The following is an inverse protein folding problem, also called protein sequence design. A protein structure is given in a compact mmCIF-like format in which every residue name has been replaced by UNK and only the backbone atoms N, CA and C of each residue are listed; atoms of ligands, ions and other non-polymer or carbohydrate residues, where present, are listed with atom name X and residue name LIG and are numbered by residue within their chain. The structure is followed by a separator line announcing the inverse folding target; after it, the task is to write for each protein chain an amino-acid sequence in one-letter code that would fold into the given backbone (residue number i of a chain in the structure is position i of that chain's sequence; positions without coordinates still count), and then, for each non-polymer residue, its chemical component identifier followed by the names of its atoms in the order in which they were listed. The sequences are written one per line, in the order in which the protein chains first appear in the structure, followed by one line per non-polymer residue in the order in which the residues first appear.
data_IF_695006606431
#
_entry.id   IF_695006606431
#
_cell.length_a   1.000
_cell.length_b   1.000
_cell.length_c   1.000
_cell.angle_alpha   90.00
_cell.angle_beta   90.00
_cell.angle_gamma   90.00
#
_symmetry.space_group_name_H-M   'P 1'
#
loop_
_entity.id
_entity.type
_entity.pdbx_description
1 polymer ?
#
# COMPACT_ATOMS: atom_id res chain seq x y z
N UNK A 1 -6.89 1.08 2.55
CA UNK A 1 -6.41 2.32 2.21
C UNK A 1 -4.55 1.99 2.57
N UNK A 2 -4.81 1.87 3.80
CA UNK A 2 -2.93 1.45 4.03
C UNK A 2 -2.39 0.12 3.64
N UNK A 3 -3.29 -0.77 3.73
CA UNK A 3 -3.36 -2.14 3.05
C UNK A 3 -2.89 -2.44 1.80
N UNK A 4 -3.32 -1.82 1.02
CA UNK A 4 -3.02 -1.39 -0.54
C UNK A 4 -1.79 -0.99 -0.74
N UNK A 5 -1.73 0.12 -0.23
CA UNK A 5 -0.21 0.65 -0.47
C UNK A 5 0.72 0.20 0.24
N UNK A 6 0.81 -0.80 1.44
CA UNK A 6 1.69 -1.42 2.33
C UNK A 6 1.89 -2.66 1.20
N UNK A 7 1.39 -3.60 0.47
CA UNK A 7 0.73 -4.36 -0.35
C UNK A 7 1.59 -4.29 -1.51
N UNK A 8 1.30 -3.15 -2.16
CA UNK A 8 1.98 -2.80 -3.66
C UNK A 8 3.43 -2.08 -3.73
N UNK A 9 3.48 -1.35 -2.14
CA UNK A 9 4.86 -0.77 -1.91
C UNK A 9 6.02 -2.13 -1.05
N UNK A 10 5.24 -3.61 -0.69
CA UNK A 10 5.92 -4.24 0.17
C UNK A 10 6.22 -5.13 -1.56
N UNK A 11 5.84 -5.39 -2.09
CA UNK A 11 6.06 -6.29 -3.78
C UNK A 11 7.30 -5.76 -4.77
N UNK A 12 7.11 -4.01 -4.40
CA UNK A 12 7.83 -3.42 -5.40
C UNK A 12 9.24 -2.97 -4.53
N UNK A 13 9.35 -3.57 -3.08
CA UNK A 13 10.54 -3.26 -2.39
C UNK A 13 11.35 -4.10 -2.18
N UNK A 14 10.18 -5.43 -2.41
CA UNK A 14 10.94 -7.16 -2.24
C UNK A 14 11.69 -7.19 -3.68
N UNK A 15 11.06 -6.71 -4.92
CA UNK A 15 11.94 -7.17 -5.90
C UNK A 15 12.86 -6.03 -6.10
N UNK A 16 12.67 -4.63 -5.77
CA UNK A 16 14.13 -4.16 -6.27
C UNK A 16 15.12 -4.61 -4.86
N UNK A 17 15.05 -4.68 -4.02
CA UNK A 17 15.85 -5.33 -2.96
C UNK A 17 14.86 -6.65 -2.10
N UNK A 18 15.74 -7.39 -2.82
CA UNK A 18 15.37 -8.90 -2.39
C UNK A 18 15.50 -9.45 -0.95
N UNK A 19 17.30 -8.60 -0.71
CA UNK A 19 17.84 -8.87 0.19
C UNK A 19 17.21 -8.14 1.70
N UNK A 20 16.34 -7.39 1.83
CA UNK A 20 15.48 -6.31 2.55
C UNK A 20 14.57 -7.61 3.31
N UNK A 21 14.24 -7.55 4.49
CA UNK A 21 13.70 -8.46 5.52
C UNK A 21 12.00 -7.32 5.34
N UNK A 22 11.30 -8.38 5.88
CA UNK A 22 9.51 -7.83 5.40
C UNK A 22 9.40 -6.71 6.97
N UNK A 23 9.97 -6.70 8.01
CA UNK A 23 9.90 -5.43 8.60
C UNK A 23 10.89 -4.37 8.57
N UNK A 24 11.73 -4.51 7.85
CA UNK A 24 12.84 -3.40 7.65
C UNK A 24 11.40 -2.37 6.01
N UNK A 25 11.48 -3.75 5.56
CA UNK A 25 9.97 -3.01 4.19
C UNK A 25 8.69 -2.22 4.78
N UNK A 26 8.20 -3.58 5.90
CA UNK A 26 7.00 -2.61 6.57
C UNK A 26 7.45 -1.32 7.29
N UNK A 27 8.99 -0.79 7.83
CA UNK A 27 8.84 0.52 8.51
C UNK A 27 9.51 1.36 7.95
N UNK A 28 9.80 1.21 6.48
CA UNK A 28 9.93 2.10 5.56
C UNK A 28 8.47 2.39 4.94
N UNK A 29 7.56 1.59 4.44
CA UNK A 29 6.30 1.76 4.16
C UNK A 29 5.71 2.86 4.96
N UNK A 30 5.73 2.34 6.36
CA UNK A 30 4.75 3.30 7.40
C UNK A 30 5.55 4.69 7.40
N UNK A 31 6.87 5.22 7.59
CA UNK A 31 7.34 6.53 7.11
C UNK A 31 7.17 7.49 6.28
N UNK A 32 6.92 6.26 5.02
CA UNK A 32 6.65 6.69 3.56
C UNK A 32 4.84 7.39 3.79
N UNK A 33 4.51 6.33 4.86
CA UNK A 33 2.97 6.77 4.53
C UNK A 33 2.35 7.91 5.29
N UNK A 34 3.51 8.17 6.51
CA UNK A 34 3.26 8.99 7.35
C UNK A 34 3.27 10.18 6.57
N UNK A 35 4.25 10.39 5.79
CA UNK A 35 4.86 11.34 5.25
C UNK A 35 4.17 11.49 4.01
N UNK A 36 3.27 10.61 3.70
CA UNK A 36 2.36 11.39 2.33
C UNK A 36 1.07 12.34 3.26
N UNK A 37 1.09 13.39 2.05
CA UNK A 37 0.46 14.21 2.12
C UNK A 37 -1.21 13.71 1.90
N UNK A 38 -2.65 14.74 2.17
CA UNK A 38 -3.71 13.93 2.07
C UNK A 38 -3.89 13.70 0.63
N UNK A 39 -3.57 14.52 -0.13
CA UNK A 39 -3.35 14.31 -1.46
C UNK A 39 -2.98 13.06 -2.76
N UNK A 40 -1.96 12.71 -1.88
CA UNK A 40 -1.28 11.80 -2.18
C UNK A 40 -1.78 10.29 -1.93
N UNK A 41 -2.55 10.44 -0.41
CA UNK A 41 -3.82 9.28 0.02
C UNK A 41 -5.04 8.91 -0.99
N UNK A 42 -4.87 10.29 -1.48
CA UNK A 42 -6.34 9.94 -1.93
C UNK A 42 -6.50 9.09 -3.39
N UNK A 43 -5.20 8.51 -3.67
CA UNK A 43 -5.77 7.53 -5.09
C UNK A 43 -5.80 5.77 -4.22
N UNK A 44 -4.98 6.10 -3.02
CA UNK A 44 -5.05 4.63 -2.48
C UNK A 44 -6.35 4.87 -1.49
N UNK A 45 -6.80 5.56 -1.52
CA UNK A 45 -8.28 5.66 -0.84
C UNK A 45 -9.41 5.48 -2.01
N UNK A 46 -9.39 5.93 -2.57
CA UNK A 46 -10.18 5.56 -4.31
C UNK A 46 -9.83 4.12 -4.50
N UNK A 47 -8.77 3.44 -4.51
CA UNK A 47 -8.77 2.26 -4.65
C UNK A 47 -9.06 1.06 -3.70
N UNK A 48 -9.08 1.61 -2.68
CA UNK A 48 -9.11 0.60 -1.33
C UNK A 48 -11.24 0.94 -1.56
N UNK A 49 -12.19 1.71 -2.10
CA UNK A 49 -12.67 1.51 -2.26
C UNK A 49 -13.41 0.87 -3.00
N UNK A 50 -13.05 1.28 -4.68
CA UNK A 50 -13.12 0.22 -5.69
C UNK A 50 -12.52 -1.23 -5.46
N UNK A 51 -11.46 -1.48 -4.59
CA UNK A 51 -11.62 -2.74 -4.41
C UNK A 51 -12.48 -3.59 -3.46
N UNK A 52 -12.68 -2.61 -2.42
CA UNK A 52 -13.95 -3.17 -1.68
C UNK A 52 -15.73 -3.51 -2.57
N UNK A 53 -15.98 -2.33 -3.62
CA UNK A 53 -16.80 -2.71 -4.40
C UNK A 53 -17.42 -3.98 -5.56
N UNK A 54 -15.51 -4.36 -5.87
CA UNK A 54 -15.37 -5.13 -6.98
C UNK A 54 -15.29 -6.38 -6.19
N UNK A 55 -15.23 -6.94 -4.39
CA UNK A 55 -15.52 -7.68 -3.84
C UNK A 55 -17.22 -7.90 -3.43
N UNK A 56 -17.58 -6.92 -3.31
CA UNK A 56 -19.04 -6.84 -3.11
C UNK A 56 -20.01 -7.30 -4.10
N UNK A 57 -19.40 -7.01 -5.91
CA UNK A 57 -20.22 -7.27 -6.75
C UNK A 57 -19.80 -8.80 -7.58
N UNK A 58 -18.58 -9.30 -6.82
CA UNK A 58 -18.93 -11.03 -7.19
C UNK A 58 -19.17 -12.09 -5.90
N UNK A 59 -20.37 -11.33 -5.10
CA UNK A 59 -21.24 -12.02 -3.81
C UNK A 59 -22.61 -11.60 -4.48
#
# INVERSE_FOLDING_TARGET
CWIIFRDVMHKQLKAELPNLTVQEISTRCSRIWHNLSPEAKKPWQDAARSAKEEHLRQH
#
